data_IF_502718272477
#
_entry.id   IF_502718272477
#
_cell.length_a   1.000
_cell.length_b   1.000
_cell.length_c   1.000
_cell.angle_alpha   90.00
_cell.angle_beta   90.00
_cell.angle_gamma   90.00
#
_symmetry.space_group_name_H-M   'P 1'
#
loop_
_entity.id
_entity.type
_entity.pdbx_description
1 polymer ?
#
# COMPACT_ATOMS: atom_id res chain seq x y z
N UNK A 1 -2.75 14.02 11.42
CA UNK A 1 -3.67 14.21 10.89
C UNK A 1 -3.24 13.17 9.46
N UNK A 2 -3.84 12.91 8.66
CA UNK A 2 -3.07 12.00 7.31
C UNK A 2 -3.91 12.51 5.82
N UNK A 3 -3.56 11.95 4.59
CA UNK A 3 -4.74 12.25 3.90
C UNK A 3 -4.46 11.16 3.19
N UNK A 4 -6.25 10.80 2.87
CA UNK A 4 -5.90 9.31 1.88
C UNK A 4 -7.06 9.00 0.80
N UNK A 5 -6.80 8.39 0.06
CA UNK A 5 -7.80 8.67 -1.24
C UNK A 5 -9.16 7.70 -0.84
N UNK A 6 -9.37 7.09 0.34
CA UNK A 6 -10.47 6.21 0.60
C UNK A 6 -11.16 6.85 1.84
N UNK A 7 -13.01 6.67 1.78
CA UNK A 7 -13.79 7.29 2.97
C UNK A 7 -13.52 6.44 3.96
N UNK A 8 -13.09 4.94 3.91
CA UNK A 8 -13.28 3.87 4.99
C UNK A 8 -12.33 4.34 5.70
N UNK A 9 -11.61 4.73 5.40
CA UNK A 9 -9.92 5.51 6.67
C UNK A 9 -10.44 6.47 7.79
N UNK A 10 -11.43 7.51 7.36
CA UNK A 10 -12.71 8.06 8.21
C UNK A 10 -13.22 7.14 9.76
N UNK A 11 -13.61 5.65 8.90
CA UNK A 11 -13.92 4.97 9.59
C UNK A 11 -12.50 4.24 10.52
N UNK A 12 -11.79 3.95 9.93
CA UNK A 12 -10.87 3.60 10.80
C UNK A 12 -10.12 4.34 11.83
N UNK A 13 -10.00 5.48 11.62
CA UNK A 13 -9.65 6.17 12.79
C UNK A 13 -10.52 6.36 13.91
N UNK A 14 -11.66 6.27 13.83
CA UNK A 14 -12.51 5.55 15.14
C UNK A 14 -12.71 4.71 15.53
N UNK A 15 -11.60 3.79 15.38
CA UNK A 15 -11.90 2.22 16.04
C UNK A 15 -11.08 2.90 17.61
N UNK A 16 -11.74 2.28 18.52
CA UNK A 16 -11.09 2.29 19.60
C UNK A 16 -9.58 1.64 20.06
N UNK A 17 -9.39 0.67 19.60
CA UNK A 17 -8.19 -0.02 19.29
C UNK A 17 -7.18 0.64 18.95
N UNK A 18 -7.24 1.66 18.35
CA UNK A 18 -6.57 2.58 17.30
C UNK A 18 -5.61 3.46 17.77
N UNK A 19 -4.99 3.36 19.11
CA UNK A 19 -5.12 4.12 20.06
C UNK A 19 -4.13 3.82 21.52
N UNK A 20 -3.81 4.74 21.90
CA UNK A 20 -3.19 4.54 23.56
C UNK A 20 -3.52 5.59 24.55
N UNK A 21 -4.18 5.17 25.54
CA UNK A 21 -4.19 6.22 26.69
C UNK A 21 -5.16 7.29 26.51
N UNK A 22 -6.22 6.78 25.66
CA UNK A 22 -7.32 8.04 25.13
C UNK A 22 -6.87 8.22 23.66
N UNK A 23 -5.78 8.79 23.74
CA UNK A 23 -5.06 9.32 22.49
C UNK A 23 -5.40 8.76 21.10
N UNK A 24 -6.02 8.55 20.32
CA UNK A 24 -6.30 7.96 18.98
C UNK A 24 -4.97 7.88 17.81
N UNK A 25 -4.38 6.68 17.13
CA UNK A 25 -3.13 6.93 16.64
C UNK A 25 -2.95 8.18 14.96
N UNK A 26 -4.44 8.38 14.64
CA UNK A 26 -4.53 9.50 13.84
C UNK A 26 -5.99 10.31 14.30
N UNK A 27 -5.14 11.71 14.78
CA UNK A 27 -6.71 12.55 14.93
C UNK A 27 -7.90 12.97 13.95
N UNK A 28 -7.04 13.13 12.32
CA UNK A 28 -8.01 13.47 11.61
C UNK A 28 -7.32 13.08 10.27
N UNK A 29 -8.71 12.47 8.90
CA UNK A 29 -8.22 11.46 7.90
C UNK A 29 -9.08 13.00 7.35
N UNK A 30 -8.25 13.37 6.09
CA UNK A 30 -9.07 14.01 4.63
C UNK A 30 -8.73 13.49 3.49
N UNK A 31 -10.08 13.32 2.74
CA UNK A 31 -9.99 12.65 1.53
C UNK A 31 -9.32 13.49 0.57
N UNK A 32 -9.08 13.13 -0.66
CA UNK A 32 -8.08 14.11 -1.44
C UNK A 32 -8.86 15.12 -2.36
N UNK A 33 -10.28 14.39 -2.04
CA UNK A 33 -11.19 15.41 -2.53
C UNK A 33 -11.68 16.88 -1.51
N UNK A 34 -11.27 16.10 -0.34
CA UNK A 34 -11.39 17.56 1.20
C UNK A 34 -10.04 18.51 0.90
N UNK A 35 -8.89 18.01 0.75
CA UNK A 35 -7.72 18.36 0.21
C UNK A 35 -7.78 19.18 -1.01
N UNK A 36 -8.08 18.87 -1.84
CA UNK A 36 -8.31 19.83 -3.18
C UNK A 36 -9.61 20.82 -2.69
N UNK A 37 -9.94 21.25 -1.75
CA UNK A 37 -11.27 21.86 -1.63
C UNK A 37 -10.87 22.99 -0.89
N UNK A 38 -9.78 22.70 0.22
CA UNK A 38 -9.03 23.08 0.98
C UNK A 38 -8.29 24.02 0.43
N UNK A 39 -7.21 23.54 -0.77
CA UNK A 39 -6.74 24.42 -1.33
C UNK A 39 -7.28 25.41 -2.41
N UNK A 40 -8.07 25.02 -2.85
CA UNK A 40 -9.05 25.74 -3.86
C UNK A 40 -9.57 27.18 -2.96
N UNK A 41 -10.00 26.64 -1.90
CA UNK A 41 -10.91 27.67 -1.10
C UNK A 41 -9.76 28.59 -0.42
N UNK A 42 -8.14 28.22 0.10
CA UNK A 42 -7.62 28.92 0.19
C UNK A 42 -6.62 29.59 -0.38
N UNK A 43 -7.03 30.01 -2.36
CA UNK A 43 -6.89 30.77 -3.40
C UNK A 43 -5.16 30.86 -3.54
N UNK A 44 -4.87 29.20 -2.92
CA UNK A 44 -3.99 28.81 -3.91
C UNK A 44 -3.51 28.03 -4.92
N UNK A 45 -2.49 28.71 -6.46
CA UNK A 45 -2.63 28.01 -7.16
C UNK A 45 -1.68 26.84 -6.73
N UNK A 46 -1.66 25.50 -7.00
CA UNK A 46 -1.17 24.40 -6.72
C UNK A 46 -0.02 24.18 -7.78
N UNK A 47 -0.69 24.46 -9.24
CA UNK A 47 0.00 24.43 -10.15
C UNK A 47 1.71 25.00 -10.67
N UNK A 48 1.52 25.88 -9.79
CA UNK A 48 2.78 26.78 -10.11
C UNK A 48 3.43 26.76 -8.55
N UNK A 49 3.27 25.85 -7.63
CA UNK A 49 4.29 25.99 -6.53
C UNK A 49 5.39 25.24 -6.62
N UNK A 50 7.01 25.62 -6.19
CA UNK A 50 7.97 24.86 -5.85
C UNK A 50 8.15 23.56 -5.34
N UNK A 51 8.73 22.66 -6.19
CA UNK A 51 8.36 21.44 -5.13
C UNK A 51 9.38 21.65 -3.96
N UNK A 52 9.83 20.92 -2.87
CA UNK A 52 10.01 20.98 -1.64
C UNK A 52 10.49 20.00 -1.10
N UNK A 53 11.29 19.05 -0.42
CA UNK A 53 11.50 18.04 -0.41
C UNK A 53 10.52 17.76 1.29
N UNK A 54 10.14 16.27 1.34
CA UNK A 54 9.73 15.88 2.69
C UNK A 54 10.58 15.97 3.88
N UNK A 55 9.70 16.27 5.15
CA UNK A 55 10.31 16.35 6.34
C UNK A 55 10.86 15.41 6.82
N UNK A 56 12.15 14.62 7.52
CA UNK A 56 13.22 13.85 8.12
C UNK A 56 12.25 13.59 9.43
N UNK A 57 12.20 12.44 9.92
CA UNK A 57 12.48 11.07 9.13
C UNK A 57 11.72 10.52 8.34
N UNK A 58 10.32 11.08 9.00
CA UNK A 58 8.66 10.36 7.93
C UNK A 58 8.95 10.52 6.86
N UNK A 59 9.34 11.36 5.84
CA UNK A 59 9.12 11.87 4.88
C UNK A 59 9.74 11.32 3.40
N UNK A 60 10.64 9.85 4.03
CA UNK A 60 11.58 9.11 3.43
C UNK A 60 10.50 7.98 3.06
N UNK A 61 10.70 7.83 1.77
CA UNK A 61 9.80 6.03 1.35
C UNK A 61 10.89 5.61 0.46
N UNK A 62 10.03 3.72 0.39
CA UNK A 62 11.09 3.46 -0.45
C UNK A 62 9.88 3.39 -1.56
N UNK A 63 10.61 2.47 -2.96
CA UNK A 63 9.82 2.42 -4.21
C UNK A 63 8.75 1.23 -3.79
N UNK A 64 8.72 0.32 -2.84
CA UNK A 64 8.03 -0.36 -2.79
C UNK A 64 6.83 -0.09 -2.12
N UNK A 65 6.67 0.70 -0.90
CA UNK A 65 6.05 1.78 -0.65
C UNK A 65 5.18 2.87 -1.50
N UNK A 66 5.61 3.16 -2.48
CA UNK A 66 4.99 3.84 -3.72
C UNK A 66 3.68 2.91 -4.29
N UNK A 67 4.33 1.74 -4.18
CA UNK A 67 3.12 1.03 -5.46
C UNK A 67 2.04 0.64 -4.53
N UNK A 68 2.17 0.60 -3.01
CA UNK A 68 0.83 -0.13 -2.26
C UNK A 68 -0.50 0.86 -2.65
N UNK A 69 -0.28 1.94 -3.37
CA UNK A 69 -2.10 2.24 -3.64
C UNK A 69 -2.85 1.58 -4.74
N UNK A 70 -1.83 0.34 -5.91
CA UNK A 70 -2.22 -0.31 -6.51
C UNK A 70 -2.53 -1.78 -6.09
N UNK A 71 -3.81 -2.33 -6.93
CA UNK A 71 -3.75 -3.66 -6.87
C UNK A 71 -3.08 -4.57 -7.02
N UNK A 72 -2.42 -5.40 -6.16
CA UNK A 72 -1.11 -6.01 -6.20
C UNK A 72 -0.17 -5.33 -5.64
N UNK A 73 0.03 -3.83 -5.62
CA UNK A 73 1.49 -3.74 -4.98
C UNK A 73 1.80 -3.79 -3.36
N UNK A 74 0.85 -4.26 -2.69
CA UNK A 74 1.30 -4.37 -1.24
C UNK A 74 1.84 -6.09 -1.47
N UNK A 75 1.67 -7.07 -2.31
CA UNK A 75 2.23 -7.98 -2.24
C UNK A 75 3.19 -8.14 -2.78
N UNK A 76 3.31 -7.51 -4.02
CA UNK A 76 4.43 -6.83 -4.77
C UNK A 76 5.77 -6.73 -3.65
N UNK A 77 5.25 -5.61 -3.16
CA UNK A 77 6.39 -5.07 -1.71
C UNK A 77 6.81 -6.06 -1.41
N UNK A 78 5.48 -7.18 -0.26
CA UNK A 78 5.84 -7.79 0.73
C UNK A 78 6.83 -9.25 -0.04
N UNK A 79 6.66 -9.89 -0.87
CA UNK A 79 7.29 -10.95 -1.77
C UNK A 79 9.01 -10.03 -1.59
N UNK A 80 8.73 -8.87 -2.22
CA UNK A 80 10.25 -8.33 -2.54
C UNK A 80 10.85 -8.35 -1.31
N UNK A 81 10.25 -8.04 0.00
CA UNK A 81 11.03 -8.06 1.24
C UNK A 81 11.27 -9.34 1.99
N UNK A 82 10.43 -10.26 1.92
CA UNK A 82 10.18 -11.76 2.03
C UNK A 82 11.13 -12.41 1.79
N UNK A 83 11.48 -12.33 0.52
CA UNK A 83 12.68 -12.87 -0.58
C UNK A 83 13.77 -12.18 0.38
N UNK A 84 14.46 -10.76 0.53
CA UNK A 84 15.31 -10.14 1.05
C UNK A 84 15.38 -10.89 2.14
N UNK A 85 14.86 -10.77 3.54
CA UNK A 85 15.19 -10.99 4.24
C UNK A 85 15.57 -12.50 5.19
N UNK A 86 14.95 -13.74 3.60
CA UNK A 86 14.92 -14.66 3.82
C UNK A 86 16.28 -15.07 3.18
N UNK A 87 16.73 -14.58 2.10
CA UNK A 87 17.90 -14.98 1.48
C UNK A 87 19.14 -13.80 1.47
N UNK A 88 18.49 -12.71 2.30
CA UNK A 88 19.89 -11.99 2.80
C UNK A 88 20.10 -11.35 1.38
N UNK A 89 19.65 -11.05 0.40
CA UNK A 89 20.17 -10.33 -0.55
C UNK A 89 18.96 -9.89 -1.62
N UNK A 90 18.72 -8.67 -2.02
CA UNK A 90 17.61 -8.36 -3.13
C UNK A 90 17.03 -9.26 -4.20
N UNK A 91 15.95 -9.30 -4.46
CA UNK A 91 14.91 -10.18 -5.79
C UNK A 91 15.64 -9.48 -6.84
N UNK A 92 16.75 -10.69 -7.65
CA UNK A 92 17.19 -9.94 -8.52
C UNK A 92 16.45 -9.42 -9.70
N UNK A 93 15.12 -9.69 -9.76
CA UNK A 93 13.84 -8.86 -10.51
C UNK A 93 12.89 -8.92 -9.88
N UNK A 94 12.88 -7.62 -9.32
CA UNK A 94 11.79 -6.75 -8.63
C UNK A 94 10.33 -6.78 -8.80
N UNK A 95 10.34 -6.78 -10.68
CA UNK A 95 9.40 -6.37 -11.08
C UNK A 95 8.73 -7.94 -11.34
N UNK A 96 7.74 -7.87 -9.96
CA UNK A 96 6.43 -9.41 -10.07
C UNK A 96 4.79 -8.73 -10.85
N UNK A 97 5.14 -8.47 -12.30
CA UNK A 97 4.23 -8.54 -12.90
C UNK A 97 2.88 -8.77 -12.99
N UNK A 98 2.97 -10.34 -12.78
CA UNK A 98 1.40 -11.00 -11.93
C UNK A 98 0.70 -10.63 -11.48
N UNK A 99 1.02 -9.86 -10.29
CA UNK A 99 0.00 -9.31 -9.53
C UNK A 99 -0.39 -7.69 -10.06
N UNK A 100 0.16 -7.38 -10.98
CA UNK A 100 0.06 -6.04 -11.57
C UNK A 100 -1.53 -6.13 -11.97
N UNK A 101 -2.37 -4.92 -12.51
CA UNK A 101 -3.07 -4.71 -13.46
C UNK A 101 -4.63 -5.02 -12.94
N UNK A 102 -5.42 -4.86 -13.49
CA UNK A 102 -7.00 -4.78 -12.75
C UNK A 102 -7.97 -5.82 -13.32
N UNK A 103 -6.84 -7.14 -13.60
CA UNK A 103 -7.87 -8.24 -13.50
C UNK A 103 -8.48 -8.97 -12.15
N UNK A 104 -9.75 -9.59 -12.22
CA UNK A 104 -10.18 -9.12 -10.45
C UNK A 104 -9.44 -10.76 -9.67
N UNK A 105 -8.82 -11.15 -10.11
CA UNK A 105 -8.24 -12.49 -9.41
C UNK A 105 -6.90 -12.16 -10.34
N UNK A 106 -5.78 -12.18 -9.34
CA UNK A 106 -4.44 -12.26 -9.86
C UNK A 106 -3.43 -13.21 -8.84
N UNK A 107 -2.61 -13.79 -9.15
CA UNK A 107 -1.73 -14.92 -8.62
C UNK A 107 -0.51 -15.01 -8.83
N UNK A 108 0.41 -14.68 -8.07
CA UNK A 108 2.01 -15.07 -7.95
C UNK A 108 2.59 -16.33 -7.24
N UNK A 109 4.02 -16.98 -7.47
CA UNK A 109 4.23 -17.47 -6.97
C UNK A 109 6.42 -17.12 -7.39
N UNK A 110 6.81 -17.52 -6.14
CA UNK A 110 7.86 -17.00 -5.50
C UNK A 110 9.51 -17.37 -5.20
N UNK A 111 10.10 -18.57 -5.75
CA UNK A 111 11.01 -19.50 -5.03
C UNK A 111 11.53 -18.64 -3.93
N UNK A 112 11.41 -19.41 -2.74
CA UNK A 112 12.30 -18.92 -1.82
C UNK A 112 12.59 -19.98 -0.80
N UNK A 113 14.29 -20.19 -1.42
CA UNK A 113 14.98 -21.54 -0.65
C UNK A 113 14.07 -23.28 -1.16
N UNK A 114 13.51 -23.34 -2.19
CA UNK A 114 12.61 -24.68 -2.18
C UNK A 114 11.22 -24.47 -1.99
N UNK A 115 10.84 -23.38 -1.46
CA UNK A 115 9.67 -23.05 -0.67
C UNK A 115 8.70 -22.51 -2.03
N UNK A 116 7.97 -22.56 -2.64
CA UNK A 116 7.05 -22.26 -3.53
C UNK A 116 5.97 -20.79 -3.01
N UNK A 117 6.69 -19.63 -2.32
CA UNK A 117 5.82 -18.70 -1.74
C UNK A 117 4.39 -18.15 -2.66
N UNK A 118 3.13 -19.07 -2.55
CA UNK A 118 2.18 -18.91 -3.73
C UNK A 118 1.26 -17.08 -2.95
N UNK A 119 1.12 -16.50 -3.79
CA UNK A 119 0.62 -15.48 -3.22
C UNK A 119 -0.63 -15.11 -4.26
N UNK A 120 -1.88 -14.61 -3.85
CA UNK A 120 -3.31 -14.12 -4.64
C UNK A 120 -3.51 -12.62 -4.65
N UNK A 121 -4.51 -12.21 -4.78
CA UNK A 121 -4.48 -10.83 -5.18
C UNK A 121 -6.11 -10.53 -5.69
N UNK A 122 -6.77 -10.30 -4.47
CA UNK A 122 -8.27 -10.19 -4.62
C UNK A 122 -8.23 -8.69 -5.04
N UNK A 123 -8.89 -8.40 -6.34
CA UNK A 123 -8.75 -6.48 -6.54
C UNK A 123 -11.09 -6.84 -6.81
N UNK A 124 -10.90 -6.42 -5.45
CA UNK A 124 -12.62 -6.67 -5.00
C UNK A 124 -13.22 -7.12 -4.17
N UNK A 125 -14.06 -6.95 -2.93
CA UNK A 125 -14.66 -7.70 -2.40
C UNK A 125 -15.67 -8.96 -2.83
N UNK A 126 -16.20 -8.78 -4.09
CA UNK A 126 -16.71 -9.85 -4.86
C UNK A 126 -15.67 -11.04 -5.21
N UNK A 127 -14.30 -10.84 -5.70
CA UNK A 127 -13.48 -11.40 -5.85
C UNK A 127 -12.90 -12.08 -4.68
N UNK A 128 -12.76 -11.10 -3.32
CA UNK A 128 -11.99 -11.73 -2.18
C UNK A 128 -13.15 -12.71 -2.01
N UNK A 129 -14.30 -12.71 -1.84
CA UNK A 129 -15.81 -13.99 -1.62
C UNK A 129 -14.86 -14.93 -2.63
N UNK A 130 -14.80 -15.05 -3.65
CA UNK A 130 -14.23 -16.34 -4.72
C UNK A 130 -12.88 -16.92 -4.38
N UNK A 131 -12.12 -16.01 -3.44
CA UNK A 131 -11.00 -16.94 -3.15
C UNK A 131 -11.08 -17.61 -1.69
N UNK A 132 -12.16 -16.93 -1.07
CA UNK A 132 -12.55 -17.36 0.56
C UNK A 132 -13.43 -18.68 0.06
N UNK A 133 -14.00 -19.04 -0.78
CA UNK A 133 -14.95 -19.83 -1.56
C UNK A 133 -13.97 -20.94 -1.78
N UNK A 134 -12.37 -20.80 -2.63
CA UNK A 134 -11.63 -22.18 -3.08
C UNK A 134 -10.65 -22.35 -1.98
N UNK A 135 -10.38 -21.78 -0.90
CA UNK A 135 -9.69 -21.83 0.31
C UNK A 135 -10.61 -22.82 1.31
N UNK A 136 -11.79 -22.47 1.45
CA UNK A 136 -12.64 -23.22 2.69
C UNK A 136 -12.18 -24.52 2.27
N UNK A 137 -13.02 -25.33 1.05
CA UNK A 137 -12.64 -26.64 0.57
C UNK A 137 -11.37 -27.39 0.37
N UNK A 138 -10.04 -26.38 1.17
CA UNK A 138 -8.85 -26.51 0.63
C UNK A 138 -8.32 -27.29 -1.01
N UNK A 139 -9.42 -26.75 -2.13
CA UNK A 139 -9.21 -26.04 -3.41
C UNK A 139 -8.24 -24.88 -3.46
N UNK A 140 -7.57 -24.31 -2.95
CA UNK A 140 -6.44 -23.30 -3.10
C UNK A 140 -5.31 -23.14 -1.95
N UNK A 141 -4.04 -23.06 -2.23
CA UNK A 141 -3.38 -23.62 -0.94
C UNK A 141 -3.11 -22.11 -1.34
N UNK A 142 -2.76 -20.73 -1.02
CA UNK A 142 -2.17 -19.57 -0.96
C UNK A 142 -1.38 -19.42 0.09
N UNK A 143 -0.54 -18.96 -0.08
CA UNK A 143 0.28 -18.32 1.75
C UNK A 143 0.14 -17.36 1.83
N UNK A 144 -0.08 -16.23 1.12
CA UNK A 144 -0.36 -14.70 1.19
C UNK A 144 -1.43 -14.00 0.42
N UNK A 145 -2.36 -13.39 0.88
CA UNK A 145 -3.64 -12.71 0.31
C UNK A 145 -3.90 -11.69 0.59
N UNK A 146 -3.75 -10.61 -0.89
CA UNK A 146 -4.29 -9.09 -0.52
C UNK A 146 -5.52 -8.81 -0.93
N UNK A 147 -6.35 -8.13 -0.53
CA UNK A 147 -7.99 -7.94 -0.28
C UNK A 147 -7.72 -6.61 -0.33
N UNK A 148 -8.19 -5.68 -1.87
CA UNK A 148 -8.50 -4.33 -1.79
C UNK A 148 -10.14 -4.00 -2.52
N UNK A 149 -10.96 -3.47 -1.45
CA UNK A 149 -12.58 -3.15 -1.37
C UNK A 149 -12.31 -2.37 -3.05
N UNK A 150 -11.76 -1.91 -3.46
CA UNK A 150 -11.96 -0.80 -4.15
C UNK A 150 -11.72 -1.16 -5.59
N UNK A 151 -13.07 -1.18 -6.91
CA UNK A 151 -11.73 -1.27 -8.26
C UNK A 151 -10.65 -0.27 -8.05
N UNK A 152 -9.40 -0.56 -8.83
CA UNK A 152 -8.48 -0.31 -8.85
C UNK A 152 -7.85 0.53 -7.89
N UNK A 153 -7.91 -0.56 -6.84
CA UNK A 153 -7.32 -0.47 -5.86
C UNK A 153 -7.68 0.81 -4.94
N UNK A 154 -6.21 1.59 -4.11
CA UNK A 154 -6.84 2.72 -3.46
C UNK A 154 -6.77 3.89 -4.60
N UNK A 155 -6.83 4.01 -5.63
CA UNK A 155 -6.63 4.69 -6.81
C UNK A 155 -7.96 4.80 -7.15
N UNK A 156 -8.92 3.91 -7.15
CA UNK A 156 -10.44 3.98 -7.60
C UNK A 156 -11.18 4.21 -6.35
N UNK A 157 -10.52 4.36 -4.99
CA UNK A 157 -10.85 5.09 -3.75
C UNK A 157 -12.41 5.77 -3.32
N UNK A 158 -12.94 5.58 -2.79
CA UNK A 158 -14.14 6.83 -2.49
C UNK A 158 -14.02 7.94 -2.38
N UNK A 159 -12.13 8.17 -1.73
CA UNK A 159 -12.20 9.59 -1.71
C UNK A 159 -11.21 10.57 -2.59
N UNK A 160 -11.15 9.91 -3.50
CA UNK A 160 -10.42 10.43 -5.08
C UNK A 160 -11.35 11.00 -5.92
N UNK A 161 -10.73 11.90 -7.26
CA UNK A 161 -11.67 12.77 -7.78
C UNK A 161 -12.00 11.69 -8.85
N UNK A 162 -12.77 11.84 -9.87
CA UNK A 162 -13.27 11.29 -10.69
C UNK A 162 -12.57 9.48 -10.94
N UNK A 163 -13.09 8.95 -11.65
CA UNK A 163 -12.86 7.61 -11.60
C UNK A 163 -13.01 6.94 -12.77
N UNK A 164 -12.31 7.35 -13.79
CA UNK A 164 -12.56 6.66 -15.00
C UNK A 164 -11.38 5.84 -15.85
N UNK A 165 -11.37 4.74 -16.13
CA UNK A 165 -10.12 3.76 -16.20
C UNK A 165 -8.59 4.61 -16.78
N UNK A 166 -8.86 5.34 -17.96
CA UNK A 166 -8.02 6.18 -18.28
C UNK A 166 -7.11 6.74 -17.16
N UNK A 167 -7.62 7.67 -16.43
CA UNK A 167 -6.99 8.27 -15.06
C UNK A 167 -6.32 7.10 -14.39
N UNK A 168 -6.96 5.94 -13.70
CA UNK A 168 -6.52 4.70 -13.34
C UNK A 168 -4.73 3.97 -13.46
N UNK A 169 -4.90 4.05 -14.97
CA UNK A 169 -4.06 3.19 -15.94
C UNK A 169 -2.82 4.66 -15.63
N UNK A 170 -3.09 5.70 -16.03
CA UNK A 170 -2.07 6.90 -14.89
C UNK A 170 -1.33 7.33 -13.95
N UNK A 171 -2.42 7.03 -13.30
CA UNK A 171 -1.77 6.63 -11.34
C UNK A 171 -0.67 5.20 -11.54
N UNK A 172 -1.40 4.48 -12.20
CA UNK A 172 -0.27 3.46 -11.74
C UNK A 172 1.07 3.19 -12.74
N UNK A 173 1.02 3.91 -14.04
CA UNK A 173 2.27 4.46 -14.78
C UNK A 173 2.95 5.25 -13.76
N UNK A 174 2.69 6.23 -12.84
CA UNK A 174 3.20 7.03 -12.45
C UNK A 174 3.71 6.42 -11.34
N UNK A 175 2.99 5.86 -10.24
CA UNK A 175 3.74 5.23 -8.98
C UNK A 175 4.59 4.45 -9.63
N UNK A 176 4.43 3.14 -10.39
CA UNK A 176 5.75 2.16 -10.81
C UNK A 176 6.49 2.81 -11.22
N UNK A 177 6.68 4.60 -12.09
CA UNK A 177 7.83 5.20 -12.47
C UNK A 177 8.39 5.77 -11.52
N UNK A 178 8.15 6.04 -10.20
CA UNK A 178 8.37 6.11 -8.89
C UNK A 178 8.97 5.56 -8.51
N UNK A 179 8.88 3.91 -8.32
CA UNK A 179 9.08 2.85 -7.84
C UNK A 179 11.01 2.47 -8.64
N UNK A 180 10.95 2.33 -9.55
CA UNK A 180 11.79 2.66 -10.01
C UNK A 180 13.16 3.95 -9.53
N UNK A 181 12.74 4.90 -9.74
CA UNK A 181 13.63 6.02 -9.28
C UNK A 181 13.78 6.01 -7.71
N UNK A 182 13.11 5.06 -6.85
CA UNK A 182 13.69 5.81 -5.39
C UNK A 182 13.56 4.21 -5.29
N UNK A 183 15.07 3.63 -4.93
CA UNK A 183 15.27 2.37 -3.86
C UNK A 183 15.57 3.36 -2.53
N UNK A 184 15.46 2.13 -1.71
CA UNK A 184 15.27 0.61 -2.12
C UNK A 184 14.08 -0.01 -2.63
N UNK A 185 13.80 -1.05 -3.14
CA UNK A 185 12.60 -1.37 -3.88
C UNK A 185 12.37 -2.24 -2.94
N UNK A 186 12.90 -2.54 -2.01
CA UNK A 186 11.47 -3.42 -0.55
C UNK A 186 11.93 -2.56 0.68
N UNK A 187 10.60 -2.75 1.13
CA UNK A 187 9.92 -1.70 2.16
C UNK A 187 11.18 -1.72 3.46
N UNK A 188 11.80 -2.83 3.73
CA UNK A 188 12.26 -2.75 4.82
C UNK A 188 14.33 -2.38 4.93
N UNK A 189 14.27 -2.49 3.56
CA UNK A 189 15.53 -2.36 2.86
C UNK A 189 16.46 -1.06 3.98
N UNK A 190 17.65 -1.49 3.86
CA UNK A 190 18.48 0.38 4.48
C UNK A 190 18.47 1.37 3.83
N UNK A 191 17.76 3.01 4.09
CA UNK A 191 18.81 2.94 5.44
C UNK A 191 17.61 3.24 6.36
N UNK A 192 16.85 2.84 6.61
CA UNK A 192 15.65 2.97 7.77
C UNK A 192 16.00 2.86 8.80
N UNK A 193 16.30 4.18 9.86
CA UNK A 193 16.44 4.64 11.15
C UNK A 193 15.62 2.93 11.84
N UNK A 194 16.65 2.71 12.99
CA UNK A 194 16.56 0.67 13.32
C UNK A 194 15.42 1.59 14.93
N UNK A 195 14.23 1.53 14.34
CA UNK A 195 13.21 2.22 15.53
C UNK A 195 13.17 1.38 16.59
N UNK A 196 14.15 1.37 17.95
CA UNK A 196 13.95 0.72 18.90
C UNK A 196 12.75 0.49 19.42
N UNK A 197 11.92 -0.62 19.37
CA UNK A 197 10.76 -0.92 19.74
C UNK A 197 11.14 -0.58 21.71
N UNK A 198 10.46 0.56 21.79
CA UNK A 198 10.65 0.78 23.47
C UNK A 198 9.50 -0.44 24.31
N UNK A 199 10.53 -1.46 24.30
CA UNK A 199 9.56 -2.37 25.26
C UNK A 199 10.63 -2.23 26.93
N UNK A 200 10.08 -1.14 27.23
CA UNK A 200 11.01 -0.74 28.33
C UNK A 200 10.36 -0.45 29.56
N UNK A 201 10.24 -2.00 30.36
CA UNK A 201 9.15 -1.90 31.43
C UNK A 201 8.92 -0.61 31.80
N UNK A 202 7.23 -0.23 31.36
CA UNK A 202 6.09 0.58 32.86
C UNK A 202 5.23 -0.37 32.68
N UNK A 203 5.42 -1.23 33.51
CA UNK A 203 4.70 -2.27 34.61
C UNK A 203 5.40 -2.71 35.04
N UNK A 204 5.75 -2.55 35.92
CA UNK A 204 5.92 -2.42 37.22
C UNK A 204 5.68 -1.45 38.27
#
# INVERSE_FOLDING_TARGET
MSIMPCKAKKFEETRPELGRCGIGDIDAILSVQELARMIRSAGIRFDTLPDTPFDAPFGLGSGAGEIFGSTGGVTEADLRTVYEKVKGNPLPNHDIKAVRGFDGIKEAAVDINGLQVKAAVAHGLGNARKIMEMIKPGKADYHFIEVMACPGGCFGGGGNPLKQNAMMKSRLDAVYRLDKELPPHAARSPPWPKVSTVTGSAFD
#
